data_IF_939634983545
#
_entry.id   IF_939634983545
#
_cell.length_a   1.000
_cell.length_b   1.000
_cell.length_c   1.000
_cell.angle_alpha   90.00
_cell.angle_beta   90.00
_cell.angle_gamma   90.00
#
_symmetry.space_group_name_H-M   'P 1'
#
loop_
_entity.id
_entity.type
_entity.pdbx_description
1 polymer ?
#
# COMPACT_ATOMS: atom_id res chain seq x y z
N UNK A 1 23.15 -14.42 -14.38
CA UNK A 1 23.90 -14.33 -12.90
C UNK A 1 24.23 -13.27 -11.86
N UNK A 2 23.90 -11.82 -12.67
CA UNK A 2 22.88 -10.90 -11.72
C UNK A 2 21.99 -11.20 -10.53
N UNK A 3 21.26 -11.84 -11.13
CA UNK A 3 19.88 -11.95 -10.34
C UNK A 3 20.71 -13.03 -8.91
N UNK A 4 21.69 -13.80 -9.40
CA UNK A 4 21.93 -14.70 -8.25
C UNK A 4 22.50 -13.91 -7.05
N UNK A 5 23.62 -13.34 -7.56
CA UNK A 5 24.15 -12.16 -7.21
C UNK A 5 23.19 -11.24 -6.03
N UNK A 6 21.91 -10.98 -6.77
CA UNK A 6 21.51 -9.51 -6.03
C UNK A 6 20.60 -10.51 -5.07
N UNK A 7 20.25 -12.13 -5.01
CA UNK A 7 19.53 -12.39 -4.39
C UNK A 7 20.13 -12.80 -2.71
N UNK A 8 21.85 -13.18 -3.04
CA UNK A 8 22.43 -13.83 -1.99
C UNK A 8 23.15 -12.48 -1.26
N UNK A 9 23.21 -11.16 -1.99
CA UNK A 9 23.63 -9.64 -1.36
C UNK A 9 22.30 -9.46 -0.50
N UNK A 10 20.97 -9.49 -0.61
CA UNK A 10 19.38 -9.38 0.04
C UNK A 10 19.54 -10.57 1.14
N UNK A 11 19.81 -11.82 0.76
CA UNK A 11 19.66 -13.17 2.21
C UNK A 11 21.05 -12.40 3.01
N UNK A 12 22.26 -11.92 3.03
CA UNK A 12 23.10 -11.44 3.54
C UNK A 12 22.43 -10.16 4.46
N UNK A 13 21.78 -9.44 3.75
CA UNK A 13 21.43 -8.06 4.13
C UNK A 13 19.97 -8.74 5.15
N UNK A 14 19.33 -9.49 5.24
CA UNK A 14 18.07 -9.72 5.87
C UNK A 14 18.94 -10.38 7.16
N UNK A 15 20.27 -11.38 6.97
CA UNK A 15 20.68 -11.60 7.73
C UNK A 15 21.36 -10.78 8.99
N UNK A 16 21.89 -9.93 8.26
CA UNK A 16 22.56 -8.84 9.15
C UNK A 16 21.64 -8.12 9.69
N UNK A 17 20.82 -7.20 9.40
CA UNK A 17 19.58 -7.05 9.68
C UNK A 17 18.96 -8.11 10.95
N UNK A 18 18.68 -9.23 10.92
CA UNK A 18 18.35 -10.22 11.96
C UNK A 18 19.35 -10.33 12.99
N UNK A 19 20.41 -10.65 12.58
CA UNK A 19 21.58 -10.43 13.39
C UNK A 19 21.92 -9.64 14.77
N UNK A 20 21.64 -8.13 13.59
CA UNK A 20 21.37 -6.67 14.59
C UNK A 20 20.59 -7.10 15.33
N UNK A 21 19.00 -7.31 14.78
CA UNK A 21 17.90 -7.11 15.82
C UNK A 21 18.31 -8.10 16.79
N UNK A 22 19.03 -9.15 16.95
CA UNK A 22 19.11 -10.30 18.14
C UNK A 22 19.86 -9.87 18.85
N UNK A 23 20.97 -9.65 18.60
CA UNK A 23 21.71 -8.91 19.11
C UNK A 23 21.44 -7.80 20.39
N UNK A 24 20.47 -6.50 19.67
CA UNK A 24 20.19 -5.90 20.21
C UNK A 24 18.62 -5.37 21.66
N UNK A 25 18.25 -6.53 21.05
CA UNK A 25 17.01 -7.18 21.66
C UNK A 25 16.84 -7.74 22.51
N UNK A 26 17.62 -8.78 22.42
CA UNK A 26 17.80 -10.70 23.01
C UNK A 26 18.56 -10.28 24.21
N UNK A 27 19.59 -9.22 24.60
CA UNK A 27 20.41 -9.27 25.94
C UNK A 27 19.70 -8.30 27.14
N UNK A 28 18.82 -7.53 26.10
CA UNK A 28 17.84 -5.88 27.33
C UNK A 28 16.55 -6.39 26.99
N UNK A 29 15.92 -7.61 26.74
CA UNK A 29 14.27 -7.71 26.71
C UNK A 29 13.85 -8.71 28.00
N UNK A 30 12.94 -8.64 28.69
CA UNK A 30 12.08 -9.46 29.22
C UNK A 30 12.19 -10.97 28.73
N UNK A 31 11.67 -11.84 29.88
CA UNK A 31 11.47 -13.19 29.66
C UNK A 31 10.65 -13.51 28.02
N UNK A 32 10.02 -12.58 28.49
CA UNK A 32 8.18 -12.84 27.04
C UNK A 32 8.67 -11.98 26.10
N UNK A 33 9.86 -11.38 26.21
CA UNK A 33 10.34 -10.07 25.03
C UNK A 33 11.20 -10.96 24.00
N UNK A 34 11.82 -11.85 24.85
CA UNK A 34 12.96 -13.22 24.53
C UNK A 34 12.46 -13.69 23.82
N UNK A 35 11.04 -14.73 24.12
CA UNK A 35 9.79 -15.83 23.90
C UNK A 35 9.41 -15.07 22.26
N UNK A 36 9.19 -13.95 22.31
CA UNK A 36 8.37 -13.49 21.17
C UNK A 36 9.40 -12.91 20.12
N UNK A 37 10.68 -12.66 20.31
CA UNK A 37 11.70 -12.77 19.23
C UNK A 37 11.96 -13.89 18.56
N UNK A 38 12.06 -15.03 19.42
CA UNK A 38 12.38 -15.71 19.23
C UNK A 38 11.62 -17.26 18.15
N UNK A 39 10.11 -16.90 18.43
CA UNK A 39 8.99 -16.87 17.53
C UNK A 39 9.16 -15.86 16.24
N UNK A 40 9.20 -14.93 16.35
CA UNK A 40 9.08 -14.10 14.89
C UNK A 40 10.96 -14.80 14.02
N UNK A 41 11.70 -15.42 14.86
CA UNK A 41 13.09 -15.82 13.88
C UNK A 41 12.43 -17.08 13.26
N UNK A 42 11.84 -17.88 14.03
CA UNK A 42 11.43 -19.39 13.44
C UNK A 42 10.26 -19.34 12.53
N UNK A 43 9.21 -18.23 13.05
CA UNK A 43 8.33 -17.70 11.60
C UNK A 43 9.10 -17.31 10.24
N UNK A 44 10.04 -16.58 10.44
CA UNK A 44 11.08 -15.54 9.82
C UNK A 44 11.85 -17.13 8.68
N UNK A 45 12.37 -18.05 9.41
CA UNK A 45 12.97 -19.32 8.77
C UNK A 45 11.82 -20.01 8.31
N UNK A 46 11.14 -20.57 8.89
CA UNK A 46 9.43 -20.73 8.24
C UNK A 46 9.06 -20.81 7.09
N UNK A 47 9.06 -19.35 6.76
CA UNK A 47 8.66 -18.97 5.87
C UNK A 47 9.70 -18.70 4.82
N UNK A 48 10.68 -19.12 4.92
CA UNK A 48 11.77 -18.93 3.70
C UNK A 48 11.52 -20.96 2.94
N UNK A 49 11.30 -21.73 4.65
CA UNK A 49 11.56 -23.46 4.26
C UNK A 49 10.48 -24.05 3.59
N UNK A 50 9.22 -23.72 3.88
CA UNK A 50 7.82 -23.87 3.77
C UNK A 50 6.46 -23.12 3.33
N UNK A 51 6.73 -21.66 2.48
CA UNK A 51 6.56 -20.77 1.94
C UNK A 51 5.00 -21.59 1.83
N UNK A 52 4.46 -22.48 1.28
CA UNK A 52 3.25 -22.70 0.39
C UNK A 52 2.05 -23.03 1.55
N UNK A 53 2.71 -22.94 3.54
CA UNK A 53 1.63 -23.00 4.09
C UNK A 53 0.41 -21.95 4.78
N UNK A 54 -0.25 -21.80 4.27
CA UNK A 54 -1.57 -20.88 4.67
C UNK A 54 -1.49 -19.69 5.95
N UNK A 55 -0.73 -20.73 7.40
CA UNK A 55 -0.42 -20.63 8.34
C UNK A 55 1.13 -19.45 8.17
N UNK A 56 2.14 -20.03 8.06
CA UNK A 56 3.08 -19.39 7.29
C UNK A 56 3.27 -18.12 6.50
N UNK A 57 2.05 -18.00 5.71
CA UNK A 57 1.88 -16.88 4.95
C UNK A 57 0.94 -15.79 5.70
N UNK A 58 0.14 -16.41 6.29
CA UNK A 58 -0.53 -15.21 7.28
C UNK A 58 0.26 -14.83 8.39
N UNK A 59 1.44 -15.13 8.67
CA UNK A 59 2.28 -15.22 9.95
C UNK A 59 3.28 -14.31 9.68
N UNK A 60 3.34 -14.10 7.87
CA UNK A 60 4.75 -13.26 7.27
C UNK A 60 3.89 -11.90 7.17
N UNK A 61 2.50 -12.03 6.83
CA UNK A 61 1.47 -10.79 6.89
C UNK A 61 1.70 -10.05 8.41
N UNK A 62 1.37 -10.58 9.14
CA UNK A 62 1.60 -10.07 10.69
C UNK A 62 3.09 -9.26 11.02
N UNK A 63 4.42 -10.39 10.90
CA UNK A 63 5.41 -9.91 10.69
C UNK A 63 5.80 -8.56 9.87
N UNK A 64 5.21 -8.46 8.49
CA UNK A 64 5.44 -7.01 7.89
C UNK A 64 4.30 -5.99 7.77
N UNK A 65 3.25 -6.00 8.77
CA UNK A 65 2.91 -5.46 9.81
C UNK A 65 3.12 -3.91 10.13
N UNK A 66 4.96 -4.08 10.76
CA UNK A 66 5.49 -2.61 11.36
C UNK A 66 5.97 -2.54 10.10
N UNK A 67 6.58 -2.74 8.76
CA UNK A 67 6.82 -2.26 7.50
C UNK A 67 6.09 -1.58 6.62
N UNK A 68 4.99 -1.94 6.94
CA UNK A 68 3.78 -1.03 6.14
C UNK A 68 3.43 0.75 6.44
N UNK A 69 2.93 1.65 5.93
CA UNK A 69 3.17 2.49 6.46
C UNK A 69 2.02 3.21 7.73
N UNK A 70 0.69 2.46 7.69
CA UNK A 70 -0.17 2.61 8.07
C UNK A 70 0.63 1.69 9.36
N UNK A 71 0.66 0.73 9.54
CA UNK A 71 1.32 -0.03 10.90
C UNK A 71 2.01 0.30 11.49
N UNK A 72 3.35 0.87 10.90
CA UNK A 72 4.86 1.68 11.51
C UNK A 72 3.98 2.78 11.77
N UNK A 73 2.95 3.74 11.39
CA UNK A 73 2.66 4.74 12.30
C UNK A 73 1.63 4.49 13.81
N UNK A 74 0.64 3.28 13.37
CA UNK A 74 0.36 2.98 14.20
C UNK A 74 0.88 2.14 15.62
N UNK A 75 1.95 1.53 15.08
CA UNK A 75 2.77 0.93 16.10
C UNK A 75 3.64 2.08 17.10
N UNK A 76 4.24 2.87 16.13
CA UNK A 76 4.71 4.44 16.82
C UNK A 76 4.05 5.13 17.98
N UNK A 77 2.87 4.95 17.27
CA UNK A 77 2.04 5.89 18.34
C UNK A 77 1.42 4.97 19.43
N UNK A 78 1.35 3.74 19.51
CA UNK A 78 1.59 2.93 20.45
C UNK A 78 2.25 2.55 21.64
N UNK A 79 3.48 3.17 21.33
CA UNK A 79 4.96 3.06 21.97
C UNK A 79 4.94 4.25 22.38
N UNK A 80 4.64 5.29 21.81
CA UNK A 80 4.23 6.78 22.55
C UNK A 80 2.97 6.82 23.63
N UNK A 81 1.78 6.28 23.43
CA UNK A 81 0.98 5.86 24.43
C UNK A 81 1.55 5.46 25.50
N UNK A 82 2.37 4.64 25.38
CA UNK A 82 3.21 3.97 26.80
C UNK A 82 4.08 5.00 27.45
N UNK A 83 4.46 5.86 26.98
CA UNK A 83 4.97 7.01 27.64
C UNK A 83 4.43 8.00 27.89
N UNK A 84 2.84 8.06 27.85
CA UNK A 84 2.18 8.74 28.70
C UNK A 84 2.26 9.19 30.68
N UNK A 85 2.78 9.94 30.93
CA UNK A 85 2.75 9.93 32.25
C UNK A 85 2.83 11.60 32.59
N UNK A 86 1.73 11.15 33.58
CA UNK A 86 1.37 12.77 34.59
C UNK A 86 1.14 13.80 33.69
N UNK A 87 0.01 13.42 32.58
CA UNK A 87 -0.85 14.51 31.94
C UNK A 87 0.43 15.04 30.86
N UNK A 88 1.61 14.20 30.23
CA UNK A 88 2.76 14.91 29.62
C UNK A 88 3.03 13.47 28.60
N UNK A 89 3.95 14.01 27.49
CA UNK A 89 4.34 12.65 26.46
C UNK A 89 5.60 12.50 27.36
N UNK A 90 6.60 11.75 27.82
CA UNK A 90 7.79 11.39 27.98
C UNK A 90 8.70 11.65 27.00
N UNK A 91 10.15 12.29 26.55
CA UNK A 91 10.79 11.77 26.00
C UNK A 91 11.37 9.90 25.67
N UNK A 92 11.20 9.23 24.84
CA UNK A 92 11.10 9.94 23.38
C UNK A 92 9.37 9.89 22.79
N UNK A 93 8.67 9.39 23.72
CA UNK A 93 7.37 9.52 23.12
C UNK A 93 7.04 10.87 21.84
N UNK A 94 7.19 12.00 22.15
CA UNK A 94 6.82 13.37 21.18
C UNK A 94 7.71 12.95 20.23
N UNK A 95 8.41 12.31 20.09
CA UNK A 95 9.39 12.16 18.31
C UNK A 95 8.73 10.75 18.02
N UNK A 96 8.37 9.96 18.66
CA UNK A 96 7.40 8.52 17.73
C UNK A 96 6.14 9.35 17.82
N UNK A 97 5.39 9.73 18.33
CA UNK A 97 4.24 10.77 17.36
C UNK A 97 4.59 11.67 15.97
N UNK A 98 5.79 12.42 16.12
CA UNK A 98 6.08 13.71 15.47
C UNK A 98 6.32 12.42 13.97
N UNK A 99 7.26 10.93 14.13
CA UNK A 99 7.64 10.91 13.55
C UNK A 99 6.01 9.71 12.31
N UNK A 100 5.15 8.89 13.13
CA UNK A 100 3.66 8.50 13.23
C UNK A 100 3.08 9.68 12.43
N UNK A 101 2.82 10.39 12.50
CA UNK A 101 2.08 11.97 12.10
C UNK A 101 2.63 11.83 10.56
N UNK A 102 4.12 12.33 10.75
CA UNK A 102 5.10 12.39 9.27
C UNK A 102 4.53 11.19 8.43
N UNK A 103 5.26 9.98 8.59
CA UNK A 103 5.09 8.91 7.97
C UNK A 103 3.36 8.82 7.28
N UNK A 104 2.39 9.16 8.02
CA UNK A 104 0.72 9.14 7.68
C UNK A 104 0.32 10.21 6.85
N UNK A 105 0.52 11.03 7.11
CA UNK A 105 0.79 12.04 6.49
C UNK A 105 1.89 12.26 4.85
N UNK A 106 2.11 12.07 4.76
CA UNK A 106 3.60 11.75 3.43
C UNK A 106 2.83 10.17 3.12
N UNK A 107 1.98 9.73 3.47
CA UNK A 107 1.72 7.91 2.47
C UNK A 107 -0.40 8.40 2.56
N UNK A 108 -0.58 9.57 3.03
CA UNK A 108 -2.27 9.79 2.48
C UNK A 108 -2.14 10.95 1.31
N UNK A 109 -1.06 11.47 1.26
CA UNK A 109 -0.95 12.42 -0.13
C UNK A 109 -1.07 11.95 -1.23
N UNK A 110 -2.24 12.67 -2.02
CA UNK A 110 -1.96 12.08 -3.77
C UNK A 110 -1.11 12.51 -4.37
N UNK A 111 -0.07 13.35 -3.74
CA UNK A 111 1.26 13.32 -4.22
C UNK A 111 2.07 12.23 -4.57
N UNK A 112 2.05 11.67 -3.68
CA UNK A 112 2.97 10.87 -2.77
C UNK A 112 2.39 9.56 -3.60
N UNK A 113 1.20 9.20 -3.42
CA UNK A 113 0.52 7.88 -4.18
C UNK A 113 1.10 7.92 -5.34
N UNK A 114 0.84 9.09 -6.81
CA UNK A 114 0.53 9.43 -7.94
C UNK A 114 2.60 8.76 -8.30
N UNK A 115 3.62 9.06 -7.69
CA UNK A 115 4.87 8.90 -7.08
C UNK A 115 5.05 7.37 -7.60
N UNK A 116 4.46 6.57 -6.75
CA UNK A 116 4.41 5.23 -6.36
C UNK A 116 3.10 4.20 -7.27
N UNK A 117 2.67 4.84 -7.71
CA UNK A 117 1.59 4.11 -8.79
C UNK A 117 2.33 4.31 -10.40
N UNK A 118 3.12 4.99 -10.14
CA UNK A 118 4.50 5.08 -11.72
C UNK A 118 5.25 3.80 -11.36
N UNK A 119 5.93 3.63 -10.41
CA UNK A 119 6.32 2.05 -9.85
C UNK A 119 6.25 1.02 -10.94
N UNK A 120 7.13 0.19 -11.81
CA UNK A 120 6.77 -0.74 -12.61
C UNK A 120 5.85 -1.95 -11.46
N UNK A 121 5.91 -2.07 -10.33
CA UNK A 121 5.74 -2.84 -9.52
C UNK A 121 3.94 -2.72 -9.39
N UNK A 122 3.77 -1.42 -9.10
CA UNK A 122 2.63 -0.99 -9.03
C UNK A 122 1.89 -1.43 -10.26
N UNK A 123 2.32 -1.14 -11.40
CA UNK A 123 1.72 -1.50 -12.63
C UNK A 123 1.10 -3.21 -13.28
N UNK A 124 1.93 -4.14 -11.92
CA UNK A 124 1.66 -5.62 -12.02
C UNK A 124 0.60 -5.99 -10.93
N UNK A 125 0.10 -4.98 -10.26
CA UNK A 125 -0.60 -4.99 -9.31
C UNK A 125 -1.93 -4.87 -9.56
N UNK A 126 -1.89 -3.24 -9.64
CA UNK A 126 -3.53 -2.61 -10.18
C UNK A 126 -3.71 -2.28 -11.61
N UNK A 127 -3.59 -3.20 -12.19
CA UNK A 127 -3.27 -3.05 -13.90
C UNK A 127 -4.67 -2.20 -14.00
N UNK A 128 -6.15 -2.17 -13.33
CA UNK A 128 -6.75 -1.32 -13.69
C UNK A 128 -6.52 0.65 -13.43
N UNK A 129 -5.49 0.67 -12.28
CA UNK A 129 -4.81 1.92 -11.62
C UNK A 129 -3.75 2.46 -13.07
N UNK A 130 -3.25 1.59 -13.28
CA UNK A 130 -2.24 1.92 -13.78
C UNK A 130 -2.79 2.21 -15.61
N UNK A 131 -3.77 1.31 -16.28
CA UNK A 131 -4.05 1.55 -17.25
C UNK A 131 -4.98 1.92 -17.42
N UNK A 132 -5.76 2.68 -16.82
CA UNK A 132 -7.00 3.80 -16.91
C UNK A 132 -7.16 4.43 -18.03
N UNK A 133 -6.04 4.56 -19.09
CA UNK A 133 -5.66 5.19 -19.79
C UNK A 133 -6.38 4.01 -21.43
N UNK A 134 -6.39 3.00 -20.77
CA UNK A 134 -6.78 2.31 -21.95
C UNK A 134 -8.20 1.90 -21.97
N UNK A 135 -9.14 2.30 -21.12
CA UNK A 135 -10.47 2.26 -20.83
C UNK A 135 -10.42 3.82 -21.37
N UNK A 136 -9.80 5.20 -21.50
CA UNK A 136 -10.51 6.35 -21.63
C UNK A 136 -10.17 6.52 -23.23
N UNK A 137 -9.37 5.82 -23.82
CA UNK A 137 -9.41 6.16 -25.22
C UNK A 137 -10.75 5.29 -26.27
N UNK A 138 -11.44 4.63 -25.29
CA UNK A 138 -12.87 4.23 -25.65
C UNK A 138 -14.07 4.99 -25.50
N UNK A 139 -13.65 5.80 -24.08
CA UNK A 139 -14.38 7.11 -23.61
C UNK A 139 -14.35 8.35 -25.29
N UNK A 140 -15.86 8.48 -25.55
CA UNK A 140 -16.28 9.40 -26.45
C UNK A 140 -15.26 10.71 -26.26
N UNK A 141 -15.30 11.80 -26.99
CA UNK A 141 -14.67 12.95 -26.51
C UNK A 141 -15.45 13.91 -25.93
N UNK A 142 -15.87 14.36 -24.60
CA UNK A 142 -16.25 14.84 -23.64
C UNK A 142 -16.96 14.43 -22.36
N UNK A 143 -16.42 12.74 -22.46
CA UNK A 143 -16.80 12.35 -20.66
C UNK A 143 -16.06 12.75 -19.91
N UNK A 144 -16.11 13.51 -19.21
CA UNK A 144 -15.44 13.91 -18.28
C UNK A 144 -15.61 12.96 -17.05
N UNK A 145 -14.64 11.97 -16.97
CA UNK A 145 -14.33 11.76 -15.42
C UNK A 145 -15.23 10.84 -14.23
N UNK A 146 -16.75 10.25 -14.98
CA UNK A 146 -16.91 9.17 -14.01
C UNK A 146 -17.28 7.98 -14.71
N UNK A 147 -16.82 7.43 -13.22
CA UNK A 147 -16.51 5.60 -13.27
C UNK A 147 -18.01 5.71 -14.26
N UNK A 148 -18.30 5.30 -15.79
CA UNK A 148 -19.25 4.62 -16.40
C UNK A 148 -19.15 3.20 -15.95
N UNK A 149 -19.99 2.53 -14.79
CA UNK A 149 -20.56 1.33 -15.03
C UNK A 149 -21.14 0.72 -15.62
N UNK A 150 -20.28 0.04 -17.16
CA UNK A 150 -20.93 -0.88 -17.92
C UNK A 150 -22.17 -1.79 -17.71
N UNK A 151 -23.15 -1.90 -17.11
CA UNK A 151 -23.87 -3.42 -16.40
C UNK A 151 -24.50 -3.75 -17.88
N UNK A 152 -23.21 -5.16 -18.31
CA UNK A 152 -23.66 -5.89 -19.30
C UNK A 152 -24.93 -6.70 -18.92
N UNK A 153 -25.76 -6.86 -19.50
CA UNK A 153 -26.99 -7.88 -19.21
C UNK A 153 -26.99 -8.83 -20.25
N UNK A 154 -27.28 -10.30 -19.56
CA UNK A 154 -26.76 -11.69 -19.62
C UNK A 154 -27.90 -11.35 -21.24
N UNK A 155 -27.31 -11.60 -22.54
CA UNK A 155 -27.83 -11.97 -23.55
C UNK A 155 -27.49 -10.69 -24.92
N UNK A 156 -26.84 -9.72 -24.63
CA UNK A 156 -26.36 -9.32 -25.52
C UNK A 156 -25.10 -9.41 -26.58
N UNK A 157 -25.13 -10.29 -27.88
CA UNK A 157 -23.93 -9.81 -28.67
C UNK A 157 -23.86 -8.51 -29.30
N UNK A 158 -22.56 -8.88 -29.55
CA UNK A 158 -21.55 -7.15 -29.87
C UNK A 158 -22.13 -6.27 -31.01
N UNK A 159 -23.33 -6.27 -31.59
CA UNK A 159 -24.13 -5.29 -32.66
C UNK A 159 -24.98 -4.78 -32.54
N UNK A 160 -25.32 -4.36 -31.11
CA UNK A 160 -26.71 -3.28 -30.85
C UNK A 160 -26.14 -2.05 -30.35
N UNK A 161 -24.50 -1.66 -30.39
CA UNK A 161 -24.44 -0.57 -29.59
C UNK A 161 -24.94 0.49 -30.47
N UNK A 162 -25.28 0.29 -31.39
CA UNK A 162 -25.53 1.93 -31.98
C UNK A 162 -27.14 2.11 -32.73
N UNK A 163 -27.84 2.42 -31.53
CA UNK A 163 -29.23 3.21 -32.19
C UNK A 163 -30.14 3.85 -30.89
N UNK A 164 -29.96 4.80 -30.43
CA UNK A 164 -31.25 5.85 -30.48
C UNK A 164 -32.32 5.50 -29.21
N UNK A 165 -31.65 4.66 -28.09
CA UNK A 165 -32.40 4.55 -27.11
C UNK A 165 -31.41 4.43 -25.80
N UNK A 166 -31.38 6.03 -25.48
CA UNK A 166 -30.94 5.65 -24.11
C UNK A 166 -29.60 5.48 -23.58
N UNK A 167 -28.61 5.33 -23.71
CA UNK A 167 -27.42 5.59 -22.17
C UNK A 167 -28.00 6.87 -21.55
N UNK A 168 -29.30 6.79 -20.79
CA UNK A 168 -29.17 6.82 -19.39
C UNK A 168 -28.35 5.97 -18.79
N UNK A 169 -26.76 6.32 -19.04
CA UNK A 169 -26.06 6.21 -17.87
C UNK A 169 -26.40 6.18 -16.18
N UNK A 170 -27.04 5.48 -15.13
CA UNK A 170 -27.23 5.66 -13.90
C UNK A 170 -26.13 6.77 -13.32
N UNK A 171 -25.91 7.73 -13.94
CA UNK A 171 -24.91 8.57 -13.37
C UNK A 171 -25.97 8.86 -12.16
N UNK A 172 -25.42 8.28 -10.73
CA UNK A 172 -25.83 9.01 -9.38
C UNK A 172 -25.61 10.43 -9.35
N UNK A 173 -24.88 11.01 -10.40
CA UNK A 173 -24.92 12.88 -10.22
C UNK A 173 -25.91 13.23 -10.72
N UNK A 174 -27.09 13.17 -10.57
CA UNK A 174 -28.20 13.62 -10.69
C UNK A 174 -28.84 14.92 -10.11
N UNK A 175 -27.73 15.26 -9.08
CA UNK A 175 -27.88 16.64 -8.56
C UNK A 175 -26.55 17.32 -8.40
N UNK A 176 -26.87 18.71 -8.92
CA UNK A 176 -25.86 19.35 -9.30
C UNK A 176 -25.06 19.82 -8.22
N UNK A 177 -24.68 18.86 -7.53
CA UNK A 177 -23.86 19.14 -5.70
C UNK A 177 -22.62 19.33 -6.50
N UNK A 178 -21.79 20.52 -6.12
CA UNK A 178 -20.76 21.03 -6.23
C UNK A 178 -20.09 20.33 -5.04
N UNK A 179 -19.40 18.77 -4.87
CA UNK A 179 -18.63 18.23 -4.27
C UNK A 179 -16.80 18.90 -4.57
N UNK A 180 -16.85 19.69 -3.37
CA UNK A 180 -14.91 19.93 -3.66
C UNK A 180 -13.99 19.27 -4.06
N UNK A 181 -13.50 19.88 -4.66
CA UNK A 181 -12.36 18.79 -5.32
C UNK A 181 -11.35 18.48 -4.94
N UNK A 182 -11.02 18.24 -3.37
CA UNK A 182 -10.15 17.33 -2.33
C UNK A 182 -10.87 16.35 -2.04
N UNK A 183 -12.35 16.02 -2.49
CA UNK A 183 -13.18 14.91 -1.94
C UNK A 183 -13.29 13.69 -3.23
N UNK A 184 -12.86 14.52 -4.01
CA UNK A 184 -12.61 13.45 -5.48
C UNK A 184 -11.80 13.27 -6.11
N UNK A 185 -10.48 13.25 -5.34
CA UNK A 185 -9.01 12.93 -5.64
C UNK A 185 -8.37 11.86 -6.13
N UNK A 186 -8.61 11.82 -7.33
CA UNK A 186 -7.79 10.27 -8.02
C UNK A 186 -6.19 10.85 -8.58
N UNK A 187 -5.34 9.94 -7.97
CA UNK A 187 -3.42 10.17 -8.10
C UNK A 187 -3.61 10.20 -9.49
N UNK A 188 -4.54 9.37 -10.49
CA UNK A 188 -3.87 9.50 -11.66
C UNK A 188 -4.18 10.47 -12.02
N UNK A 189 -5.32 11.15 -11.82
CA UNK A 189 -5.95 12.68 -12.82
C UNK A 189 -4.47 13.88 -12.79
N UNK A 190 -3.52 13.49 -11.77
CA UNK A 190 -2.13 14.64 -11.46
C UNK A 190 -1.70 14.24 -12.77
N UNK A 191 -1.49 13.13 -13.48
CA UNK A 191 -1.06 13.14 -14.91
C UNK A 191 -1.30 14.24 -16.02
N UNK A 192 -2.56 14.37 -15.97
CA UNK A 192 -3.19 14.85 -17.35
C UNK A 192 -3.33 16.79 -16.49
N UNK A 193 -3.66 16.95 -14.96
CA UNK A 193 -4.06 18.32 -14.75
C UNK A 193 -2.51 18.81 -14.65
N UNK A 194 -1.31 17.69 -14.05
CA UNK A 194 0.00 18.77 -12.98
C UNK A 194 -0.24 18.44 -11.50
N UNK A 195 0.40 18.56 -11.13
CA UNK A 195 0.68 18.70 -9.65
C UNK A 195 0.40 20.04 -9.15
N UNK A 196 -1.06 19.88 -8.14
CA UNK A 196 -1.68 21.27 -7.34
C UNK A 196 -1.43 21.00 -6.00
N UNK A 197 -1.60 22.29 -5.66
CA UNK A 197 -1.52 22.66 -3.71
C UNK A 197 -2.47 21.80 -2.97
N UNK A 198 -3.81 21.41 -3.50
CA UNK A 198 -4.40 20.38 -3.29
C UNK A 198 -4.79 19.11 -3.00
N UNK A 199 -3.62 18.46 -4.28
CA UNK A 199 -2.75 16.98 -4.03
C UNK A 199 -2.20 16.58 -2.38
N UNK A 200 -1.58 17.71 -1.47
CA UNK A 200 -1.25 17.34 -0.48
C UNK A 200 -2.31 17.53 0.75
N UNK A 201 -3.54 17.53 0.18
CA UNK A 201 -4.55 17.05 0.81
C UNK A 201 -4.19 15.81 1.81
N UNK A 202 -4.34 15.46 2.66
CA UNK A 202 -4.17 13.84 3.58
C UNK A 202 -5.70 12.96 2.98
N UNK A 203 -5.88 12.08 2.52
CA UNK A 203 -6.60 11.27 2.09
C UNK A 203 -6.97 9.34 2.58
N UNK A 204 -8.17 9.14 3.37
CA UNK A 204 -8.06 7.32 3.62
C UNK A 204 -7.66 6.95 2.68
N UNK A 205 -8.20 7.37 1.33
CA UNK A 205 -7.54 6.23 -0.13
C UNK A 205 -6.66 6.51 -0.54
N UNK A 206 -6.02 7.38 -0.51
CA UNK A 206 -4.77 7.49 -1.07
C UNK A 206 -3.89 6.59 0.45
N UNK A 207 -4.22 6.97 1.41
CA UNK A 207 -2.97 5.68 2.50
C UNK A 207 -3.63 4.37 2.00
N UNK A 208 -4.97 4.01 1.72
CA UNK A 208 -4.86 2.64 0.85
C UNK A 208 -4.01 2.29 -0.02
N UNK A 209 -4.20 3.17 -1.12
CA UNK A 209 -3.43 2.79 -2.26
C UNK A 209 -2.18 2.60 -2.01
N UNK A 210 -1.58 3.65 -1.26
CA UNK A 210 -0.20 3.37 -0.74
C UNK A 210 0.51 2.54 0.24
N UNK A 211 -0.39 1.91 0.94
CA UNK A 211 -0.57 0.43 1.58
C UNK A 211 -0.33 -0.66 0.39
N UNK A 212 -1.17 -0.61 0.02
CA UNK A 212 -1.57 -2.29 -1.14
C UNK A 212 -0.20 -1.99 -1.64
N UNK A 213 0.00 -1.24 -2.69
CA UNK A 213 1.56 -0.53 -3.14
C UNK A 213 2.76 -1.23 -2.46
N UNK A 214 2.74 -0.66 -1.24
CA UNK A 214 3.98 -1.21 -0.30
C UNK A 214 4.05 -2.57 -0.21
N UNK A 215 2.57 -3.25 0.50
CA UNK A 215 2.54 -4.46 0.11
C UNK A 215 2.89 -5.52 -0.36
N UNK A 216 2.63 -5.05 -1.83
CA UNK A 216 3.31 -5.94 -3.10
C UNK A 216 4.60 -5.89 -2.58
N UNK A 217 5.30 -4.58 -2.82
CA UNK A 217 6.95 -4.40 -2.71
C UNK A 217 7.25 -5.97 -1.94
N UNK A 218 6.59 -5.82 -0.23
CA UNK A 218 7.16 -6.89 0.56
C UNK A 218 7.05 -8.14 0.17
N UNK A 219 6.10 -8.25 -1.03
CA UNK A 219 5.69 -9.82 -1.44
C UNK A 219 6.43 -10.16 -2.86
N UNK A 220 7.06 -9.12 -3.33
CA UNK A 220 7.32 -9.32 -4.40
C UNK A 220 9.03 -9.56 -3.76
N UNK A 221 9.83 -9.07 -2.68
CA UNK A 221 11.00 -9.32 -2.25
C UNK A 221 11.05 -10.50 -1.41
N UNK A 222 9.93 -10.88 -1.02
CA UNK A 222 9.54 -12.34 -0.33
C UNK A 222 9.84 -13.23 -1.37
N UNK A 223 8.99 -13.19 -2.59
CA UNK A 223 8.98 -14.40 -3.72
C UNK A 223 10.18 -14.12 -4.61
N UNK A 224 11.16 -12.58 -4.35
CA UNK A 224 12.54 -13.22 -5.04
C UNK A 224 13.46 -14.02 -4.32
N UNK A 225 13.39 -13.58 -2.85
CA UNK A 225 14.02 -14.11 -2.04
C UNK A 225 13.80 -15.86 -1.56
N UNK A 226 13.26 -16.13 -1.93
CA UNK A 226 12.57 -17.52 -2.20
C UNK A 226 13.65 -18.69 -3.28
N UNK A 227 13.17 -17.24 -4.77
CA UNK A 227 13.71 -17.68 -6.02
C UNK A 227 12.71 -18.55 -6.73
N UNK A 228 11.70 -18.41 -6.53
CA UNK A 228 10.24 -18.80 -7.89
C UNK A 228 10.27 -17.11 -8.33
N UNK A 229 10.58 -17.12 -9.34
CA UNK A 229 9.77 -16.35 -10.62
C UNK A 229 8.63 -16.34 -10.84
N UNK A 230 7.90 -15.31 -10.33
CA UNK A 230 6.43 -15.00 -10.81
C UNK A 230 6.55 -15.07 -12.42
#
# INVERSE_FOLDING_TARGET
MFILLSRVLLWLLVGTIVYSLFQRFYPQGTFAGRVVLVIILVVLALSFVNPNEPAVASLWRVISFPLKPLGASVLMMIFAAQKIKGGGIDKPGGYLIGWALTILLLSSTPAIAYFLVRTPIAAVVNPTVANQEIVRNYLPEGATGSEVLVALAPGTTTSDVNSTLGLKAIAFNSFDLQIPPYLLQNPQQIRERGLRLEDFVPSAETLQLTTQVWESYLNQVYFFLRGRQS
#
